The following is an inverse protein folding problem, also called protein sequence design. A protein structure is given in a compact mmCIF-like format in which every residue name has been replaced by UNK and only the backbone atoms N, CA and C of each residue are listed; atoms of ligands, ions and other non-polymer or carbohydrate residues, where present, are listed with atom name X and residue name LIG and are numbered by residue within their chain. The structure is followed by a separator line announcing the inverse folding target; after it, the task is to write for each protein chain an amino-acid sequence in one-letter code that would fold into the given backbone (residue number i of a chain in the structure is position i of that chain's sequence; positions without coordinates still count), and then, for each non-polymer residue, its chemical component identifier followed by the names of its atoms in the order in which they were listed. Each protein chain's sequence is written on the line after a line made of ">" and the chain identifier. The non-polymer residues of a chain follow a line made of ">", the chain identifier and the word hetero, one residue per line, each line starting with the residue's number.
data_IF_330576473963
#
_entry.id   IF_330576473963
#
_cell.length_a   1.000
_cell.length_b   1.000
_cell.length_c   1.000
_cell.angle_alpha   90.00
_cell.angle_beta   90.00
_cell.angle_gamma   90.00
#
_symmetry.space_group_name_H-M   'P 1'
#
loop_
_entity.id
_entity.type
_entity.pdbx_description
1 polymer ?
#
# COMPACT_ATOMS: atom_id res chain seq x y z
N UNK A 1 2.35 -7.78 24.14
CA UNK A 1 3.33 -8.46 23.59
C UNK A 1 2.79 -9.31 22.41
N UNK A 2 1.88 -8.41 21.17
CA UNK A 2 1.54 -8.75 19.92
C UNK A 2 2.65 -9.12 18.85
N UNK A 3 3.07 -10.18 19.40
CA UNK A 3 3.99 -11.01 18.22
C UNK A 3 3.00 -11.40 17.14
N UNK A 4 2.74 -11.08 15.82
CA UNK A 4 3.10 -11.52 14.51
C UNK A 4 1.51 -11.92 14.07
N UNK A 5 0.57 -11.78 14.41
CA UNK A 5 -0.76 -12.06 13.27
C UNK A 5 -1.27 -11.30 12.96
N UNK A 6 -0.96 -9.83 13.70
CA UNK A 6 -1.69 -8.69 13.06
C UNK A 6 -2.09 -8.14 11.28
N UNK A 7 -2.50 -7.96 11.25
CA UNK A 7 -2.40 -6.66 9.42
C UNK A 7 -1.32 -5.71 10.12
N UNK A 8 -1.66 -4.65 11.03
CA UNK A 8 -0.59 -3.93 11.45
C UNK A 8 0.79 -4.78 11.40
N UNK A 9 1.15 -5.14 12.02
CA UNK A 9 2.33 -6.64 12.20
C UNK A 9 3.45 -6.85 11.12
N UNK A 10 1.94 -7.30 9.83
CA UNK A 10 2.02 -7.91 8.39
C UNK A 10 2.88 -6.86 7.81
N UNK A 11 2.20 -5.35 7.73
CA UNK A 11 2.96 -4.05 6.95
C UNK A 11 4.26 -3.46 7.35
N UNK A 12 4.21 -3.47 8.77
CA UNK A 12 5.57 -3.51 9.36
C UNK A 12 6.77 -4.10 9.14
N UNK A 13 6.50 -5.71 9.17
CA UNK A 13 7.29 -6.95 8.47
C UNK A 13 7.61 -6.49 6.94
N UNK A 14 7.09 -6.39 6.07
CA UNK A 14 7.42 -5.65 4.77
C UNK A 14 7.82 -4.67 4.61
N UNK A 15 7.95 -3.43 5.78
CA UNK A 15 8.59 -2.16 5.34
C UNK A 15 9.71 -2.62 5.62
N UNK A 16 9.63 -3.33 6.95
CA UNK A 16 11.09 -3.31 7.69
C UNK A 16 12.39 -4.08 7.10
N UNK A 17 12.02 -5.51 6.53
CA UNK A 17 12.17 -6.39 4.97
C UNK A 17 12.70 -5.36 3.98
N UNK A 18 12.28 -4.53 3.85
CA UNK A 18 12.73 -3.42 2.56
C UNK A 18 13.22 -2.46 2.86
N UNK A 19 13.87 -2.63 4.52
CA UNK A 19 14.26 -1.03 5.05
C UNK A 19 14.46 0.35 4.73
N UNK A 20 12.97 -0.05 4.41
CA UNK A 20 12.30 1.48 4.75
C UNK A 20 11.34 1.32 6.05
N UNK A 21 12.10 3.36 6.21
CA UNK A 21 11.81 3.86 7.55
C UNK A 21 10.70 4.61 7.65
N UNK A 22 9.61 4.46 8.64
CA UNK A 22 8.56 5.54 8.96
C UNK A 22 8.43 6.93 8.26
N UNK A 23 9.39 7.68 8.51
CA UNK A 23 9.52 8.72 7.76
C UNK A 23 9.56 8.84 6.01
N UNK A 24 10.06 7.77 5.35
CA UNK A 24 10.34 7.69 4.42
C UNK A 24 8.47 7.36 3.71
N UNK A 25 8.10 5.90 4.25
CA UNK A 25 7.03 6.19 4.00
C UNK A 25 5.68 7.34 4.01
N UNK A 26 6.36 7.93 5.05
CA UNK A 26 5.50 9.38 5.35
C UNK A 26 5.53 9.96 4.45
N UNK A 27 6.91 10.67 3.74
CA UNK A 27 7.09 11.55 2.77
C UNK A 27 6.36 10.78 1.60
N UNK A 28 6.46 9.71 1.18
CA UNK A 28 5.61 9.46 0.03
C UNK A 28 4.33 9.36 -0.11
N UNK A 29 3.22 8.79 1.23
CA UNK A 29 2.59 8.84 1.31
C UNK A 29 1.27 10.22 1.56
N UNK A 30 2.30 10.94 2.13
CA UNK A 30 1.66 12.43 3.01
C UNK A 30 0.48 12.26 4.51
N UNK A 31 1.29 10.68 4.74
CA UNK A 31 0.62 10.20 5.98
C UNK A 31 1.59 10.66 7.44
N UNK A 32 1.36 11.04 8.19
CA UNK A 32 1.87 11.64 9.54
C UNK A 32 2.41 10.27 9.96
N UNK A 33 4.19 10.59 10.45
CA UNK A 33 4.65 9.09 11.10
C UNK A 33 4.05 8.18 12.24
N UNK A 34 2.81 9.77 12.79
CA UNK A 34 2.56 9.10 14.51
C UNK A 34 1.07 8.08 13.48
N UNK A 35 0.41 8.26 12.47
CA UNK A 35 -0.56 7.70 12.15
C UNK A 35 0.08 6.08 11.43
N UNK A 36 1.18 6.34 10.58
CA UNK A 36 1.40 5.02 10.46
C UNK A 36 2.37 4.05 11.19
N UNK A 37 2.66 4.92 12.39
CA UNK A 37 2.77 3.81 13.38
C UNK A 37 1.35 3.31 14.29
N UNK A 38 0.46 4.16 14.31
CA UNK A 38 -0.81 3.83 14.82
C UNK A 38 -1.55 2.42 13.64
N UNK A 39 -0.92 2.75 12.68
CA UNK A 39 -1.60 1.73 11.72
C UNK A 39 -0.81 0.12 12.15
N UNK A 40 0.84 0.27 12.19
CA UNK A 40 1.47 -0.90 12.40
C UNK A 40 1.46 -1.13 13.74
N UNK A 41 0.53 -0.93 14.70
CA UNK A 41 0.21 -1.39 16.14
C UNK A 41 -1.46 -1.53 16.13
N UNK A 42 -1.99 -1.18 15.13
CA UNK A 42 -3.46 -1.42 15.06
C UNK A 42 -4.29 -0.61 15.91
N UNK A 43 -3.91 0.83 16.75
CA UNK A 43 -4.42 1.50 17.54
C UNK A 43 -5.18 2.65 16.12
N UNK A 44 -6.00 1.92 15.29
CA UNK A 44 -7.14 2.62 14.77
C UNK A 44 -8.12 4.01 15.50
N UNK A 45 -8.33 3.95 16.89
CA UNK A 45 -9.00 4.60 17.63
C UNK A 45 -7.82 6.35 17.73
N UNK A 46 -6.56 5.94 17.81
CA UNK A 46 -5.72 7.18 17.08
C UNK A 46 -5.88 7.89 15.95
N UNK A 47 -6.45 7.07 14.45
CA UNK A 47 -6.67 7.91 13.17
C UNK A 47 -7.83 8.83 13.50
N UNK A 48 -7.52 9.66 12.38
CA UNK A 48 -8.90 10.86 12.19
C UNK A 48 -10.38 10.10 11.92
N UNK A 49 -10.42 9.01 11.96
CA UNK A 49 -11.76 8.69 11.88
C UNK A 49 -11.88 7.66 10.66
N UNK A 50 -12.50 6.57 10.46
CA UNK A 50 -12.68 5.42 9.53
C UNK A 50 -12.67 6.13 8.37
N UNK A 51 -13.27 6.92 7.66
CA UNK A 51 -13.30 7.11 6.39
C UNK A 51 -11.68 6.93 5.91
N UNK A 52 -10.61 7.28 6.69
CA UNK A 52 -9.35 7.94 6.95
C UNK A 52 -8.63 6.52 6.84
N UNK A 53 -8.85 5.27 7.16
CA UNK A 53 -7.76 4.11 7.67
C UNK A 53 -8.25 3.31 6.32
N UNK A 54 -9.29 3.67 5.37
CA UNK A 54 -9.14 2.99 4.02
C UNK A 54 -8.23 3.70 2.99
N UNK A 55 -8.32 4.69 2.99
CA UNK A 55 -7.35 5.92 2.39
C UNK A 55 -6.17 5.23 2.46
N UNK A 56 -5.46 5.38 4.15
CA UNK A 56 -4.40 5.19 4.87
C UNK A 56 -3.56 4.01 4.25
N UNK A 57 -4.37 3.10 4.43
CA UNK A 57 -4.16 1.62 4.58
C UNK A 57 -3.72 1.21 2.71
N UNK A 58 -4.67 1.87 1.97
CA UNK A 58 -4.30 1.90 0.43
C UNK A 58 -2.77 2.37 0.55
N UNK A 59 -2.96 3.88 1.05
CA UNK A 59 -1.62 4.71 0.32
C UNK A 59 -0.38 4.01 1.14
N UNK A 60 -0.17 3.41 2.42
CA UNK A 60 0.62 2.27 2.59
C UNK A 60 0.85 1.27 1.71
N UNK A 61 0.17 0.33 1.47
CA UNK A 61 -0.15 -0.86 0.57
C UNK A 61 1.39 -0.83 -0.64
N UNK A 62 0.31 0.58 -1.26
CA UNK A 62 0.96 0.73 -2.65
C UNK A 62 2.63 1.47 -2.48
N UNK A 63 2.82 2.17 -1.53
CA UNK A 63 4.43 2.70 -1.01
C UNK A 63 5.56 1.09 -1.00
N UNK A 64 4.72 0.52 -0.68
CA UNK A 64 5.54 -1.18 0.24
C UNK A 64 5.17 -2.04 -0.73
N UNK A 65 4.51 -1.62 -2.11
CA UNK A 65 4.46 -2.55 -3.56
C UNK A 65 3.82 -3.80 -2.73
N UNK A 66 2.21 -3.56 -1.77
CA UNK A 66 1.44 -4.38 -1.57
C UNK A 66 -0.09 -4.16 -2.64
N UNK A 67 -0.95 -5.55 -3.03
CA UNK A 67 -1.88 -5.13 -3.17
C UNK A 67 -2.53 -4.72 -2.41
N UNK A 68 -3.56 -3.39 -2.89
CA UNK A 68 -4.54 -2.46 -1.62
C UNK A 68 -5.44 -3.21 -1.81
N UNK A 69 -6.11 -4.12 -2.29
CA UNK A 69 -7.30 -5.22 -2.11
C UNK A 69 -7.21 -6.23 -1.13
N UNK A 70 -5.92 -6.72 -1.51
CA UNK A 70 -5.63 -7.57 -0.12
C UNK A 70 -5.69 -7.53 1.17
N UNK A 71 -4.66 -5.97 1.41
CA UNK A 71 -4.48 -5.73 2.59
C UNK A 71 -5.96 -4.70 3.51
N UNK A 72 -6.86 -4.23 2.25
CA UNK A 72 -7.97 -3.96 2.51
C UNK A 72 -9.11 -4.88 2.86
N UNK A 73 -8.93 -6.57 2.58
CA UNK A 73 -9.61 -7.87 2.60
C UNK A 73 -9.36 -8.12 4.17
N UNK A 74 -8.15 -7.97 3.92
CA UNK A 74 -8.02 -8.54 5.62
C UNK A 74 -8.28 -7.48 6.52
N UNK A 75 -8.34 -5.98 6.13
CA UNK A 75 -8.57 -4.98 7.30
C UNK A 75 -10.09 -5.80 7.85
N UNK A 76 -11.24 -5.50 6.66
CA UNK A 76 -12.22 -5.99 6.87
C UNK A 76 -12.87 -6.81 7.38
N UNK A 77 -11.87 -8.30 7.38
CA UNK A 77 -11.73 -9.59 8.39
C UNK A 77 -11.77 -9.31 9.89
N UNK A 78 -10.80 -7.73 9.96
CA UNK A 78 -10.44 -7.56 11.90
C UNK A 78 -11.51 -7.24 12.31
N UNK A 79 -12.74 -6.50 11.42
CA UNK A 79 -13.50 -5.58 11.95
C UNK A 79 -15.16 -5.84 11.22
N UNK A 80 -15.89 -6.67 11.85
CA UNK A 80 -17.09 -6.98 11.83
C UNK A 80 -18.39 -5.76 11.28
N UNK A 81 -18.19 -5.33 10.07
CA UNK A 81 -19.10 -3.82 9.98
C UNK A 81 -20.09 -3.96 10.30
N UNK A 82 -20.16 -2.49 11.78
CA UNK A 82 -20.90 -2.13 12.34
C UNK A 82 -21.76 -1.13 11.55
N UNK A 83 -22.45 -1.36 10.60
CA UNK A 83 -23.35 -0.37 9.67
C UNK A 83 -22.68 0.28 7.98
N UNK A 84 -22.63 -0.51 7.37
CA UNK A 84 -23.26 -0.09 6.19
C UNK A 84 -24.43 0.11 5.62
N UNK A 85 -25.61 0.57 5.85
CA UNK A 85 -26.89 0.79 5.17
C UNK A 85 -27.07 2.36 5.25
N UNK A 86 -26.52 2.89 4.32
CA UNK A 86 -27.19 4.00 3.70
C UNK A 86 -26.06 4.94 3.58
N UNK A 87 -25.12 5.11 1.98
CA UNK A 87 -25.00 5.99 1.28
C UNK A 87 -24.46 5.74 0.12
N UNK A 88 -25.15 5.73 -1.48
CA UNK A 88 -24.37 6.05 -2.31
C UNK A 88 -23.64 4.73 -2.57
N UNK A 89 -23.66 3.33 -3.52
CA UNK A 89 -22.74 3.23 -4.59
C UNK A 89 -22.87 3.97 -5.34
N UNK A 90 -21.54 4.40 -6.47
CA UNK A 90 -21.65 3.82 -7.46
C UNK A 90 -20.86 2.58 -7.76
N UNK A 91 -21.58 1.57 -8.10
CA UNK A 91 -20.69 0.70 -8.91
C UNK A 91 -19.75 1.40 -10.01
N UNK A 92 -18.45 0.86 -9.12
CA UNK A 92 -17.17 1.14 -10.47
C UNK A 92 -16.56 -0.46 -9.91
N UNK A 93 -17.04 -1.21 -10.81
CA UNK A 93 -16.10 -2.70 -10.38
C UNK A 93 -14.06 -2.10 -11.07
N UNK A 94 -13.38 -2.03 -9.95
CA UNK A 94 -12.11 -1.50 -10.06
C UNK A 94 -11.58 -2.89 -10.10
N UNK A 95 -11.51 -3.77 -11.63
CA UNK A 95 -10.89 -4.51 -11.75
C UNK A 95 -9.11 -4.24 -11.69
N UNK A 96 -8.76 -4.68 -11.12
CA UNK A 96 -7.00 -4.67 -10.88
C UNK A 96 -6.60 -4.84 -11.84
N UNK A 97 -6.08 -3.44 -12.86
CA UNK A 97 -5.76 -3.22 -14.41
C UNK A 97 -4.24 -3.45 -13.79
N UNK A 98 -3.73 -4.65 -14.12
CA UNK A 98 -2.29 -5.43 -14.27
C UNK A 98 -1.67 -4.67 -15.43
N UNK A 99 -1.73 -2.98 -15.51
CA UNK A 99 -1.49 -2.18 -16.99
C UNK A 99 0.01 -1.82 -16.46
N UNK A 100 0.15 -1.22 -15.59
CA UNK A 100 1.31 -0.49 -14.97
C UNK A 100 2.54 -1.21 -14.98
N UNK A 101 3.06 -2.22 -14.91
CA UNK A 101 4.18 -2.99 -14.34
C UNK A 101 4.44 -3.47 -15.89
N UNK A 102 3.56 -3.76 -17.08
CA UNK A 102 4.01 -3.63 -18.39
C UNK A 102 4.86 -2.65 -18.65
N UNK A 103 4.19 -1.51 -18.56
CA UNK A 103 4.85 -0.31 -18.83
C UNK A 103 6.17 0.39 -18.04
N UNK A 104 6.11 -0.45 -16.55
CA UNK A 104 8.08 0.05 -16.12
C UNK A 104 8.66 -1.14 -16.84
N UNK A 105 8.30 -2.58 -17.54
CA UNK A 105 9.13 -3.48 -18.10
C UNK A 105 9.61 -2.98 -19.49
N UNK A 106 8.73 -2.49 -20.28
CA UNK A 106 8.57 -1.79 -21.09
C UNK A 106 10.18 -0.96 -21.53
N UNK A 107 9.90 -0.04 -20.56
CA UNK A 107 11.10 1.27 -20.45
C UNK A 107 12.16 0.23 -20.01
N UNK A 108 12.23 -0.18 -18.98
CA UNK A 108 13.77 -0.97 -18.91
C UNK A 108 14.35 -1.94 -19.76
N UNK A 109 13.47 -2.46 -20.79
CA UNK A 109 14.04 -3.26 -21.97
C UNK A 109 14.40 -2.17 -22.96
N UNK A 110 13.50 -0.98 -23.11
CA UNK A 110 13.85 -0.27 -24.30
C UNK A 110 15.83 0.74 -23.87
N UNK A 111 15.49 0.77 -22.92
CA UNK A 111 16.94 1.61 -21.67
C UNK A 111 17.79 0.67 -22.34
N UNK A 112 18.23 -0.62 -21.61
CA UNK A 112 18.68 -1.31 -22.11
C UNK A 112 19.10 -1.80 -23.38
N UNK A 113 17.79 -1.48 -24.50
CA UNK A 113 18.64 -1.94 -25.92
C UNK A 113 19.31 -0.94 -26.54
N UNK A 114 18.62 0.51 -25.90
CA UNK A 114 19.79 1.69 -26.37
C UNK A 114 21.28 1.42 -26.11
N UNK A 115 21.15 1.44 -24.83
CA UNK A 115 22.86 0.99 -24.60
C UNK A 115 23.50 0.00 -25.12
N UNK A 116 23.22 -1.06 -25.18
CA UNK A 116 23.80 -1.96 -25.87
C UNK A 116 23.97 -1.35 -27.41
N UNK A 117 23.08 -0.97 -28.13
CA UNK A 117 23.35 -0.30 -29.17
C UNK A 117 24.24 0.74 -29.13
N UNK A 118 24.12 1.49 -28.16
CA UNK A 118 25.92 2.63 -28.19
C UNK A 118 27.28 1.71 -28.16
N UNK A 119 26.88 0.79 -27.30
CA UNK A 119 28.09 0.38 -27.24
C UNK A 119 29.04 -0.54 -28.17
N UNK A 120 27.41 -1.18 -29.32
CA UNK A 120 28.12 -1.51 -30.43
C UNK A 120 28.36 -0.74 -31.42
N UNK A 121 28.54 0.37 -31.23
CA UNK A 121 28.49 1.20 -32.31
C UNK A 121 30.22 2.68 -31.97
N UNK A 122 30.69 1.48 -30.95
CA UNK A 122 32.42 2.41 -30.52
C UNK A 122 32.77 0.85 -30.55
#
# INVERSE_FOLDING_TARGET
>A
MSSGTGLGAYLREIRERQGLSLPEIAAETKISCRFLEAIEEERWEELPGEVYIVGYLRAYAEAVGLDPGDVLARYRETRPQKGRDTLGHPSGEVSPSRKGWWVVVGVVLLVLALILLYLWKF
#
